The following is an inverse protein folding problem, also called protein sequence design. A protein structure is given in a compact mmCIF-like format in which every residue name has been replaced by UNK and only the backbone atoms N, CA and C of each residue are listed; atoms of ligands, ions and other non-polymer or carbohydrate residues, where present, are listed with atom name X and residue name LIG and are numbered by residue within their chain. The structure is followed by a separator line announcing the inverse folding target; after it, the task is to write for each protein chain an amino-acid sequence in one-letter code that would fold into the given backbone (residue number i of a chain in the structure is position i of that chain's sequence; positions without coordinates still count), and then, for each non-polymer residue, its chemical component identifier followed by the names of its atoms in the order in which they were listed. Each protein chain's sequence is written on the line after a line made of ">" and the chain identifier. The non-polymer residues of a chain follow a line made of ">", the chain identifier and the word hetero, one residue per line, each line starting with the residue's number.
data_IF_360258890448
#
_entry.id   IF_360258890448
#
_cell.length_a   1.000
_cell.length_b   1.000
_cell.length_c   1.000
_cell.angle_alpha   90.00
_cell.angle_beta   90.00
_cell.angle_gamma   90.00
#
_symmetry.space_group_name_H-M   'P 1'
#
loop_
_entity.id
_entity.type
_entity.pdbx_description
1 polymer ?
#
# COMPACT_ATOMS: atom_id res chain seq x y z
N UNK A 1 -25.23 28.45 -61.80
CA UNK A 1 -25.96 28.64 -60.30
C UNK A 1 -26.15 27.32 -60.66
N UNK A 2 -26.46 27.18 -59.27
CA UNK A 2 -26.35 25.89 -58.17
C UNK A 2 -24.82 25.95 -57.33
N UNK A 3 -24.99 26.10 -56.16
CA UNK A 3 -25.42 25.70 -54.95
C UNK A 3 -24.05 24.02 -54.71
N UNK A 4 -23.48 24.55 -53.83
CA UNK A 4 -24.08 24.63 -52.19
C UNK A 4 -22.42 25.17 -51.71
N UNK A 5 -22.41 26.12 -50.54
CA UNK A 5 -21.47 26.05 -49.39
C UNK A 5 -22.27 26.78 -48.10
N UNK A 6 -22.50 25.65 -47.64
CA UNK A 6 -23.05 25.72 -46.20
C UNK A 6 -21.88 26.01 -45.74
N UNK A 7 -21.68 27.18 -45.19
CA UNK A 7 -21.02 27.88 -43.49
C UNK A 7 -21.16 26.60 -42.25
N UNK A 8 -20.09 26.41 -41.87
CA UNK A 8 -19.75 25.86 -40.89
C UNK A 8 -20.02 26.29 -39.69
N UNK A 9 -20.93 26.78 -38.96
CA UNK A 9 -20.88 27.25 -37.97
C UNK A 9 -21.83 26.75 -36.80
N UNK A 10 -21.67 25.68 -35.97
CA UNK A 10 -22.47 24.91 -34.33
C UNK A 10 -21.37 23.88 -34.06
N UNK A 11 -20.80 25.22 -32.67
CA UNK A 11 -20.27 24.37 -31.19
C UNK A 11 -19.25 23.49 -31.71
N UNK A 12 -18.08 23.70 -31.21
CA UNK A 12 -17.22 23.27 -30.50
C UNK A 12 -17.36 23.21 -28.40
N UNK A 13 -18.05 22.05 -28.56
CA UNK A 13 -18.40 21.35 -27.59
C UNK A 13 -16.72 21.61 -26.86
N UNK A 14 -16.15 22.31 -26.52
CA UNK A 14 -15.06 21.81 -25.10
C UNK A 14 -16.02 21.29 -24.28
N UNK A 15 -15.31 19.66 -24.62
CA UNK A 15 -15.47 18.71 -23.33
C UNK A 15 -14.21 19.53 -22.57
N UNK A 16 -14.07 20.19 -21.67
CA UNK A 16 -13.29 20.27 -20.27
C UNK A 16 -13.22 18.61 -19.59
N UNK A 17 -12.93 17.77 -20.23
CA UNK A 17 -12.48 16.56 -19.45
C UNK A 17 -11.03 16.83 -18.70
N UNK A 18 -11.53 16.99 -17.44
CA UNK A 18 -10.42 17.23 -16.18
C UNK A 18 -9.68 15.98 -16.44
N UNK A 19 -8.53 15.96 -17.10
CA UNK A 19 -8.03 14.66 -16.90
C UNK A 19 -7.43 14.34 -15.56
N UNK A 20 -8.08 13.09 -15.41
CA UNK A 20 -7.90 12.41 -13.62
C UNK A 20 -6.44 12.26 -13.74
N UNK A 21 -5.59 12.24 -13.31
CA UNK A 21 -4.69 11.61 -12.90
C UNK A 21 -5.21 10.53 -12.64
N UNK A 22 -4.11 9.27 -13.01
CA UNK A 22 -4.79 7.92 -12.91
C UNK A 22 -4.34 7.51 -11.08
N UNK A 23 -5.41 7.53 -10.46
CA UNK A 23 -5.87 7.49 -9.20
C UNK A 23 -6.25 6.32 -9.34
N UNK A 24 -5.49 5.06 -7.91
CA UNK A 24 -5.66 3.77 -7.48
C UNK A 24 -5.84 3.50 -6.46
N UNK A 25 -6.85 2.49 -6.01
CA UNK A 25 -6.70 2.96 -4.42
C UNK A 25 -6.33 1.42 -4.02
N UNK A 26 -5.07 1.44 -3.36
CA UNK A 26 -3.66 0.17 -3.56
C UNK A 26 -4.34 -0.45 -2.48
N UNK A 27 -4.93 -0.06 -1.14
CA UNK A 27 -5.66 -1.19 -0.39
C UNK A 27 -6.67 -1.99 -0.91
N UNK A 28 -7.27 -1.76 -1.97
CA UNK A 28 -8.49 -2.36 -2.73
C UNK A 28 -8.15 -2.61 -4.26
N UNK A 29 -7.50 -1.88 -4.72
CA UNK A 29 -7.15 -2.46 -6.44
C UNK A 29 -5.98 -3.40 -6.50
N UNK A 30 -5.64 -4.03 -7.51
CA UNK A 30 -5.20 -4.90 -7.86
C UNK A 30 -3.88 -4.78 -9.00
N UNK A 31 -3.36 -3.28 -9.14
CA UNK A 31 -2.53 -2.69 -10.23
C UNK A 31 -1.16 -2.99 -10.38
N UNK A 32 -0.71 -3.76 -9.27
CA UNK A 32 0.37 -4.12 -8.81
C UNK A 32 0.59 -5.54 -9.65
N UNK A 33 1.33 -6.11 -10.20
CA UNK A 33 1.77 -7.57 -10.27
C UNK A 33 2.96 -7.91 -9.98
N UNK A 34 3.38 -8.49 -8.91
CA UNK A 34 4.54 -8.97 -8.22
C UNK A 34 5.08 -9.96 -9.08
N UNK A 35 6.46 -10.01 -9.00
CA UNK A 35 6.96 -12.38 -9.31
C UNK A 35 6.35 -13.04 -8.89
N UNK A 36 6.00 -14.01 -9.94
CA UNK A 36 5.07 -14.79 -9.16
C UNK A 36 6.31 -15.95 -9.06
N UNK A 37 7.65 -15.87 -9.22
CA UNK A 37 8.20 -16.92 -8.81
C UNK A 37 8.90 -16.62 -7.33
N UNK A 38 8.75 -15.35 -7.10
CA UNK A 38 9.17 -15.29 -4.94
C UNK A 38 9.21 -16.15 -4.37
N UNK A 39 9.46 -16.77 -3.72
CA UNK A 39 9.20 -17.98 -2.97
C UNK A 39 8.36 -17.03 -1.67
N UNK A 40 8.66 -16.10 -0.95
CA UNK A 40 8.18 -15.34 -0.26
C UNK A 40 6.37 -14.75 -0.74
N UNK A 41 6.51 -14.27 -1.75
CA UNK A 41 5.67 -14.15 -2.54
C UNK A 41 4.29 -15.10 -2.19
N UNK A 42 4.98 -16.69 -3.14
CA UNK A 42 4.39 -17.79 -2.73
C UNK A 42 3.43 -18.26 -1.81
N UNK A 43 4.58 -17.88 -0.58
CA UNK A 43 4.16 -18.40 0.89
C UNK A 43 3.19 -17.28 1.13
N UNK A 44 2.75 -16.18 1.03
CA UNK A 44 2.31 -15.26 1.29
C UNK A 44 0.77 -15.25 1.13
N UNK A 45 0.58 -15.91 -0.38
CA UNK A 45 -0.52 -15.86 -0.49
C UNK A 45 -1.03 -17.39 -0.69
N UNK A 46 -0.05 -18.43 -0.28
CA UNK A 46 -0.82 -19.66 0.40
C UNK A 46 -1.55 -19.43 1.91
N UNK A 47 -0.90 -18.35 2.70
CA UNK A 47 -1.06 -17.91 4.08
C UNK A 47 -2.44 -17.06 3.34
N UNK A 48 -2.71 -16.23 2.47
CA UNK A 48 -3.70 -15.72 2.49
C UNK A 48 -4.94 -16.28 2.23
N UNK A 49 -4.73 -17.37 1.35
CA UNK A 49 -6.21 -18.03 0.70
C UNK A 49 -6.16 -19.38 2.15
N UNK A 50 -5.28 -19.54 2.70
CA UNK A 50 -5.99 -20.54 3.90
C UNK A 50 -6.91 -19.68 5.43
N UNK A 51 -6.36 -18.21 5.28
CA UNK A 51 -6.80 -17.34 6.11
C UNK A 51 -8.48 -17.37 5.61
N UNK A 52 -8.89 -16.93 4.68
CA UNK A 52 -10.04 -17.04 4.00
C UNK A 52 -10.98 -18.19 3.98
N UNK A 53 -10.36 -19.26 4.04
CA UNK A 53 -10.76 -20.74 4.43
C UNK A 53 -11.18 -20.53 6.19
N UNK A 54 -10.38 -20.60 6.96
CA UNK A 54 -10.36 -20.45 7.98
C UNK A 54 -11.08 -19.69 9.07
N UNK A 55 -11.19 -17.90 8.31
CA UNK A 55 -12.36 -17.03 8.83
C UNK A 55 -14.25 -17.51 7.95
N UNK A 56 -13.79 -18.10 7.29
CA UNK A 56 -15.13 -19.27 7.16
C UNK A 56 -15.94 -20.43 8.10
N UNK A 57 -14.62 -21.17 8.67
CA UNK A 57 -14.96 -21.79 9.72
C UNK A 57 -14.92 -21.82 10.93
N UNK A 58 -14.30 -20.64 11.43
CA UNK A 58 -14.52 -20.06 12.67
C UNK A 58 -14.79 -18.81 13.22
N UNK A 59 -15.99 -18.69 13.66
CA UNK A 59 -16.81 -17.72 13.94
C UNK A 59 -16.02 -16.84 14.80
N UNK A 60 -15.41 -15.63 14.13
CA UNK A 60 -15.69 -14.14 15.03
C UNK A 60 -14.73 -14.05 16.31
N UNK A 61 -13.72 -14.74 16.27
CA UNK A 61 -12.72 -14.56 17.66
C UNK A 61 -12.25 -13.25 17.08
N UNK A 62 -11.78 -12.37 18.18
CA UNK A 62 -10.69 -11.46 18.32
C UNK A 62 -9.34 -11.55 17.76
N UNK A 63 -8.59 -12.65 17.84
CA UNK A 63 -7.65 -13.09 17.41
C UNK A 63 -7.14 -13.23 15.79
N UNK A 64 -8.76 -14.01 15.30
CA UNK A 64 -9.06 -14.50 13.80
C UNK A 64 -8.88 -13.01 13.02
N UNK A 65 -9.53 -12.09 13.64
CA UNK A 65 -9.73 -10.56 13.28
C UNK A 65 -8.20 -9.61 13.57
N UNK A 66 -7.64 -9.99 14.55
CA UNK A 66 -6.03 -9.19 14.41
C UNK A 66 -5.41 -9.52 13.48
N UNK A 67 -5.31 -11.08 13.27
CA UNK A 67 -4.56 -12.06 11.88
C UNK A 67 -5.02 -11.58 10.35
N UNK A 68 -6.55 -11.08 10.09
CA UNK A 68 -6.68 -10.65 9.46
C UNK A 68 -6.45 -9.43 9.26
N UNK A 69 -6.18 -8.09 9.76
CA UNK A 69 -5.72 -6.93 9.91
C UNK A 69 -3.86 -7.08 9.79
N UNK A 70 -3.42 -8.06 10.11
CA UNK A 70 -2.07 -8.03 10.19
C UNK A 70 -1.83 -8.47 8.77
N UNK A 71 -2.55 -9.32 8.13
CA UNK A 71 -1.90 -9.86 6.33
C UNK A 71 -2.57 -8.34 5.60
N UNK A 72 -3.41 -7.72 5.77
CA UNK A 72 -4.24 -6.60 5.31
C UNK A 72 -3.05 -5.42 5.27
N UNK A 73 -2.51 -4.95 6.43
CA UNK A 73 -1.54 -4.17 6.72
C UNK A 73 -0.34 -4.57 5.87
N UNK A 74 0.24 -5.91 5.85
CA UNK A 74 1.14 -6.32 5.41
C UNK A 74 1.49 -5.68 3.84
N UNK A 75 0.59 -6.79 3.19
CA UNK A 75 -0.57 -6.48 1.99
C UNK A 75 -0.17 -5.07 1.09
N UNK A 76 -0.82 -4.71 2.25
CA UNK A 76 -0.92 -2.83 2.12
C UNK A 76 0.75 -2.51 2.00
N UNK A 77 1.47 -2.79 2.63
CA UNK A 77 2.69 -2.19 2.65
C UNK A 77 4.12 -2.54 1.99
N UNK A 78 3.53 -4.11 1.54
CA UNK A 78 4.40 -4.58 0.28
C UNK A 78 4.17 -3.94 -1.23
N UNK A 79 2.53 -3.58 -1.44
CA UNK A 79 2.08 -2.70 -2.28
C UNK A 79 2.37 -1.41 -2.32
N UNK A 80 2.96 -0.70 -1.35
CA UNK A 80 3.32 0.73 -1.35
C UNK A 80 4.55 1.09 -1.67
N UNK A 81 5.33 -0.31 -1.36
CA UNK A 81 6.70 -0.05 -1.62
C UNK A 81 7.22 -0.73 -3.12
N UNK A 82 6.18 -1.23 -3.56
CA UNK A 82 6.08 -2.05 -4.79
C UNK A 82 6.09 -1.09 -6.08
N UNK A 83 4.94 -0.35 -5.40
CA UNK A 83 4.77 1.27 -6.65
C UNK A 83 5.64 1.78 -6.22
N UNK A 84 6.46 2.29 -5.24
CA UNK A 84 7.80 2.93 -5.67
C UNK A 84 8.80 2.34 -5.97
N UNK A 85 8.84 1.54 -5.85
CA UNK A 85 9.95 0.85 -6.81
C UNK A 85 9.75 1.00 -8.15
N UNK A 86 10.32 0.76 -9.03
CA UNK A 86 10.54 1.17 -10.49
C UNK A 86 10.05 0.13 -11.62
N UNK A 87 10.06 -1.09 -10.67
CA UNK A 87 10.77 -2.25 -11.11
C UNK A 87 8.79 -2.70 -11.96
N UNK A 88 9.32 -3.24 -13.09
CA UNK A 88 7.72 -3.78 -13.95
C UNK A 88 6.96 -4.76 -13.24
N UNK A 89 8.21 -6.00 -12.32
CA UNK A 89 7.39 -7.08 -11.42
C UNK A 89 8.50 -7.34 -10.73
N UNK A 90 8.23 -6.37 -9.45
CA UNK A 90 8.52 -6.14 -8.44
C UNK A 90 8.82 -7.26 -7.19
N UNK A 91 9.85 -7.48 -6.43
CA UNK A 91 10.28 -9.07 -6.43
C UNK A 91 9.81 -8.40 -4.70
N UNK A 92 8.17 -9.46 -4.25
CA UNK A 92 8.10 -8.86 -2.83
C UNK A 92 8.47 -9.38 -1.26
N UNK A 93 10.04 -10.07 -2.11
CA UNK A 93 10.87 -10.71 -0.65
C UNK A 93 12.02 -9.79 -0.88
N UNK A 94 12.07 -8.73 -1.35
CA UNK A 94 13.16 -8.09 -1.42
C UNK A 94 13.36 -7.29 -0.45
N UNK A 95 12.69 -6.78 0.33
CA UNK A 95 12.01 -6.09 1.51
C UNK A 95 11.76 -7.21 2.73
N UNK A 96 12.28 -8.06 2.59
CA UNK A 96 11.86 -9.50 3.63
C UNK A 96 13.10 -10.05 4.22
N UNK A 97 13.49 -9.84 5.25
CA UNK A 97 14.09 -10.41 6.07
C UNK A 97 15.43 -10.26 5.52
N UNK A 98 15.49 -8.29 5.28
CA UNK A 98 16.62 -7.97 4.79
C UNK A 98 17.42 -6.78 6.25
N UNK A 99 18.48 -6.32 5.92
CA UNK A 99 19.34 -6.13 7.36
C UNK A 99 19.24 -6.25 8.57
N UNK A 100 19.21 -4.99 9.46
CA UNK A 100 18.88 -5.43 10.64
C UNK A 100 17.13 -4.99 10.97
N UNK A 101 16.78 -4.16 10.27
CA UNK A 101 15.60 -3.72 10.38
C UNK A 101 14.14 -3.97 8.83
N UNK A 102 14.44 -4.17 7.99
CA UNK A 102 13.80 -4.58 6.97
C UNK A 102 12.67 -5.87 6.91
N UNK A 103 11.88 -5.46 7.68
CA UNK A 103 10.36 -6.75 7.91
C UNK A 103 11.50 -7.66 8.18
N UNK A 104 11.90 -8.37 9.40
CA UNK A 104 12.55 -9.26 10.31
C UNK A 104 12.30 -10.45 10.28
N UNK A 105 10.85 -10.54 10.42
CA UNK A 105 10.16 -11.45 11.27
C UNK A 105 8.97 -11.92 9.81
N UNK A 106 8.92 -10.70 8.70
CA UNK A 106 8.19 -11.10 7.71
C UNK A 106 6.76 -9.92 8.60
N UNK A 107 5.69 -10.66 8.14
CA UNK A 107 4.37 -10.38 8.55
C UNK A 107 4.17 -10.55 9.93
N UNK A 108 4.60 -11.25 10.75
CA UNK A 108 4.10 -11.68 12.15
C UNK A 108 4.83 -10.66 13.35
N UNK A 109 5.75 -9.78 12.88
CA UNK A 109 5.78 -8.37 13.27
C UNK A 109 6.66 -7.49 12.88
N UNK A 110 6.32 -6.94 11.98
CA UNK A 110 6.67 -5.66 11.07
C UNK A 110 7.62 -4.61 11.83
N UNK A 111 7.63 -4.68 13.24
CA UNK A 111 8.70 -4.20 13.95
C UNK A 111 9.87 -4.83 14.66
N UNK A 112 9.93 -5.81 14.55
CA UNK A 112 11.12 -6.83 14.69
C UNK A 112 12.62 -5.84 14.50
N UNK A 113 13.59 -6.87 14.62
CA UNK A 113 14.55 -6.51 14.27
C UNK A 113 15.65 -5.00 14.94
N UNK A 114 17.34 -5.30 15.03
CA UNK A 114 17.62 -4.08 16.06
C UNK A 114 18.91 -4.09 15.52
N UNK A 115 19.74 -3.36 15.65
CA UNK A 115 21.42 -2.55 15.65
C UNK A 115 21.51 -1.44 14.66
N UNK A 116 22.48 -1.34 13.99
CA UNK A 116 22.81 -0.09 13.06
C UNK A 116 22.45 -0.58 11.60
N UNK A 117 21.54 -0.01 11.12
CA UNK A 117 21.29 -0.25 9.37
C UNK A 117 22.36 0.22 8.72
N UNK A 118 22.89 -1.58 8.19
CA UNK A 118 23.64 -1.87 6.98
C UNK A 118 23.64 -0.68 5.92
N UNK A 119 22.57 -0.42 5.41
CA UNK A 119 22.78 0.52 4.06
C UNK A 119 21.36 1.29 4.01
N UNK A 120 21.17 2.61 3.24
CA UNK A 120 19.92 3.45 3.09
C UNK A 120 18.60 3.13 3.16
N UNK A 121 18.83 1.53 2.35
CA UNK A 121 17.10 1.02 2.66
C UNK A 121 16.44 0.20 3.68
N UNK A 122 17.91 -0.52 4.37
CA UNK A 122 17.51 -0.33 5.92
C UNK A 122 17.55 0.71 7.15
N UNK A 123 18.04 1.73 6.76
CA UNK A 123 17.61 3.16 7.34
C UNK A 123 16.58 3.61 6.70
N UNK A 124 15.58 3.29 6.22
CA UNK A 124 14.67 3.52 6.20
C UNK A 124 13.67 2.62 6.41
N UNK A 125 13.79 1.51 6.51
CA UNK A 125 12.78 0.84 7.34
C UNK A 125 12.83 0.67 8.94
N UNK A 126 14.34 1.00 9.83
CA UNK A 126 14.87 1.81 10.41
C UNK A 126 13.70 2.81 10.77
N UNK A 127 13.75 3.65 10.10
CA UNK A 127 12.81 5.40 10.04
C UNK A 127 11.28 4.47 10.03
N UNK A 128 10.92 3.82 9.33
CA UNK A 128 9.34 3.28 9.45
C UNK A 128 8.87 2.38 10.67
N UNK A 129 10.04 1.72 11.41
CA UNK A 129 9.29 0.92 12.30
C UNK A 129 9.41 2.07 13.77
N UNK A 130 10.54 3.07 13.52
CA UNK A 130 10.37 3.96 14.71
C UNK A 130 8.76 5.06 14.54
N UNK A 131 8.16 5.66 13.47
CA UNK A 131 7.60 5.87 13.34
C UNK A 131 5.89 5.72 13.70
N UNK A 132 5.99 3.95 13.44
CA UNK A 132 4.80 2.99 13.71
C UNK A 132 4.97 2.89 15.30
N UNK A 133 6.39 2.91 15.98
CA UNK A 133 6.44 2.28 17.66
C UNK A 133 6.21 4.15 17.96
N UNK A 134 6.39 5.53 17.63
CA UNK A 134 5.45 6.53 18.14
C UNK A 134 4.60 6.79 17.66
N UNK A 135 4.19 6.61 16.57
CA UNK A 135 2.45 6.32 17.07
C UNK A 135 1.60 5.43 17.78
N UNK A 136 2.32 4.33 18.14
CA UNK A 136 1.82 3.45 19.40
C UNK A 136 2.61 4.20 20.39
N UNK A 137 3.08 4.80 20.89
CA UNK A 137 3.12 6.05 22.31
C UNK A 137 2.27 7.05 22.04
N UNK A 138 1.89 7.73 21.30
CA UNK A 138 1.49 8.64 21.45
C UNK A 138 -0.26 8.48 21.54
N UNK A 139 -0.88 7.60 20.48
CA UNK A 139 -2.03 7.42 20.62
C UNK A 139 -2.62 6.04 21.22
N UNK A 140 -1.44 5.05 21.79
CA UNK A 140 -1.89 3.51 22.33
C UNK A 140 -2.48 2.65 21.56
N UNK A 141 -2.24 1.46 21.52
CA UNK A 141 -2.52 0.28 21.18
C UNK A 141 -3.91 0.49 20.78
N UNK A 142 -5.00 0.95 21.95
CA UNK A 142 -6.81 0.77 21.85
C UNK A 142 -6.68 1.87 20.38
N UNK A 143 -5.97 2.50 20.12
CA UNK A 143 -6.62 4.02 19.00
C UNK A 143 -5.73 3.71 17.84
N UNK A 144 -4.52 3.33 17.54
CA UNK A 144 -3.36 3.04 16.82
C UNK A 144 -2.62 1.85 16.65
N UNK A 145 -3.49 0.70 16.82
CA UNK A 145 -2.89 -0.09 16.61
C UNK A 145 -1.12 -0.42 15.60
N UNK A 146 -0.76 -1.28 15.40
CA UNK A 146 0.66 -1.15 14.49
C UNK A 146 -0.08 -2.22 13.43
N UNK A 147 -0.54 -3.24 13.75
CA UNK A 147 -1.06 -3.78 12.39
C UNK A 147 -2.77 -3.36 12.26
N UNK A 148 -2.84 -2.47 12.57
CA UNK A 148 -4.15 -1.84 11.67
C UNK A 148 -3.67 -1.35 10.00
N UNK A 149 -4.57 -1.89 9.06
CA UNK A 149 -4.19 -1.65 7.68
C UNK A 149 -4.48 -0.06 7.80
N UNK A 150 -3.72 0.55 6.62
CA UNK A 150 -4.24 2.23 6.03
C UNK A 150 -5.00 1.96 4.85
N UNK A 151 -5.46 2.78 4.53
CA UNK A 151 -6.25 3.13 3.40
C UNK A 151 -5.66 4.18 2.54
N UNK A 152 -5.09 3.75 1.37
CA UNK A 152 -4.13 4.63 0.82
C UNK A 152 -4.38 4.64 -1.14
N UNK A 153 -4.33 6.12 -1.26
CA UNK A 153 -4.34 5.96 -2.93
C UNK A 153 -3.11 6.18 -3.49
N UNK A 154 -2.52 5.71 -4.65
CA UNK A 154 -1.47 5.58 -5.38
C UNK A 154 -1.75 6.85 -6.37
N UNK A 155 -0.93 7.55 -7.19
CA UNK A 155 -1.45 8.53 -8.14
C UNK A 155 0.36 8.87 -8.87
N UNK A 156 -0.26 9.73 -9.73
CA UNK A 156 0.89 9.78 -10.78
C UNK A 156 0.87 11.24 -11.58
N UNK A 157 1.83 11.74 -10.71
CA UNK A 157 1.16 13.61 -10.96
C UNK A 157 1.65 13.83 -13.18
N UNK A 158 0.55 13.62 -13.61
CA UNK A 158 0.43 13.76 -15.03
C UNK A 158 1.48 15.21 -15.66
N UNK A 159 2.35 16.72 -15.26
CA UNK A 159 3.19 17.39 -15.04
C UNK A 159 4.51 16.50 -15.38
N UNK A 160 4.49 15.95 -13.90
CA UNK A 160 6.35 15.68 -13.60
C UNK A 160 6.42 13.96 -13.74
N UNK A 161 5.66 13.31 -13.88
CA UNK A 161 5.57 11.97 -13.94
C UNK A 161 5.64 11.00 -12.37
N UNK A 162 5.89 12.21 -11.45
CA UNK A 162 6.22 12.37 -9.94
C UNK A 162 4.92 10.54 -9.53
N UNK A 163 5.85 9.78 -8.69
CA UNK A 163 4.82 8.62 -8.00
C UNK A 163 4.34 9.33 -6.85
N UNK A 164 2.99 8.98 -6.49
CA UNK A 164 2.68 9.67 -4.89
C UNK A 164 2.03 8.65 -4.70
N UNK A 165 1.98 8.92 -2.66
CA UNK A 165 1.09 7.76 -1.95
C UNK A 165 0.15 8.80 -1.52
N UNK A 166 -0.79 8.57 -1.27
CA UNK A 166 -1.98 9.87 -0.61
C UNK A 166 -2.63 8.71 0.71
N UNK A 167 -2.64 9.22 1.82
CA UNK A 167 -3.44 8.55 3.00
C UNK A 167 -4.87 9.25 2.87
N UNK A 168 -5.37 7.87 2.92
CA UNK A 168 -7.50 8.39 3.12
C UNK A 168 -7.86 8.34 4.38
N UNK A 169 -7.36 7.99 5.91
CA UNK A 169 -7.49 7.79 6.68
C UNK A 169 -8.02 9.15 7.38
N UNK A 170 -9.11 9.12 7.86
CA UNK A 170 -9.10 10.51 8.31
C UNK A 170 -8.04 10.93 9.80
N UNK A 171 -7.47 12.20 9.47
CA UNK A 171 -6.64 12.57 10.28
C UNK A 171 -7.38 12.54 11.75
N UNK A 172 -6.38 11.78 13.01
CA UNK A 172 -6.64 11.74 13.88
C UNK A 172 -5.92 12.61 15.55
N UNK A 173 -6.50 13.83 15.34
CA UNK A 173 -5.81 14.82 16.50
C UNK A 173 -5.92 14.08 17.93
N UNK A 174 -4.82 14.24 18.63
CA UNK A 174 -4.50 13.57 20.00
C UNK A 174 -5.37 14.31 20.39
N UNK A 175 -6.76 13.63 21.48
CA UNK A 175 -6.66 14.23 22.60
C UNK A 175 -5.43 14.76 23.88
N UNK A 176 -4.57 15.73 23.70
CA UNK A 176 -3.72 15.62 24.18
C UNK A 176 -4.65 16.10 26.64
#
# INVERSE_FOLDING_TARGET
>A
MKLLFSFLSTLAIAQNGSETADVWDISIDQPIEFNSEDPIYKEFKAMQASESIMARALVGSDESQIRKMKIRKFDTLKKMIAYMDNSAKPDFGKSCHYGCHCLVDGMDDILAGYGQPVDEIDSACKRYKQCVKCALTDFGTQVCPWYKPYKMTAMVDTETGEKHLVCKDKERVSKK
#
